data_IF_267327419752
#
_entry.id   IF_267327419752
#
_cell.length_a   1.000
_cell.length_b   1.000
_cell.length_c   1.000
_cell.angle_alpha   90.00
_cell.angle_beta   90.00
_cell.angle_gamma   90.00
#
_symmetry.space_group_name_H-M   'P 1'
#
loop_
_entity.id
_entity.type
_entity.pdbx_description
1 polymer ?
#
# COMPACT_ATOMS: atom_id res chain seq x y z
N UNK A 1 -4.17 -1.11 13.12
CA UNK A 1 -2.63 -1.30 12.58
C UNK A 1 -1.72 -1.28 13.33
N UNK A 2 -1.23 -0.51 14.55
CA UNK A 2 -0.17 -0.67 15.36
C UNK A 2 -0.01 -1.93 16.08
N UNK A 3 -0.78 -2.46 15.95
CA UNK A 3 -0.69 -3.97 17.08
C UNK A 3 -0.41 -5.02 15.65
N UNK A 4 -0.55 -3.97 14.17
CA UNK A 4 -0.42 -5.45 12.91
C UNK A 4 1.14 -5.08 13.15
N UNK A 5 1.67 -3.88 12.92
CA UNK A 5 2.99 -3.74 12.41
C UNK A 5 4.09 -3.51 13.43
N UNK A 6 3.70 -3.38 15.03
CA UNK A 6 4.76 -3.67 15.96
C UNK A 6 5.26 -2.39 16.58
N UNK A 7 4.60 -1.09 16.44
CA UNK A 7 5.18 0.01 16.32
C UNK A 7 3.71 1.19 16.96
N UNK A 8 4.42 2.05 17.33
CA UNK A 8 3.81 3.56 17.86
C UNK A 8 2.62 4.11 16.89
N UNK A 9 1.34 4.34 17.01
CA UNK A 9 0.75 4.57 16.31
C UNK A 9 0.96 6.53 16.10
N UNK A 10 0.90 7.01 14.94
CA UNK A 10 1.96 8.19 14.60
C UNK A 10 0.60 9.17 15.01
N UNK A 11 1.01 10.66 15.21
CA UNK A 11 0.41 11.21 15.40
C UNK A 11 -0.03 12.03 13.91
N UNK A 12 -1.47 12.09 13.22
CA UNK A 12 -1.87 12.52 12.46
C UNK A 12 -3.20 13.29 12.23
N UNK A 13 -3.28 14.03 11.62
CA UNK A 13 -4.82 15.13 10.93
C UNK A 13 -5.14 14.29 9.94
N UNK A 14 -7.05 14.30 9.83
CA UNK A 14 -7.10 13.98 8.97
C UNK A 14 -7.94 15.10 8.46
N UNK A 15 -8.12 15.05 6.62
CA UNK A 15 -8.18 16.08 6.28
C UNK A 15 -9.40 16.30 5.20
N UNK A 16 -10.83 16.27 4.88
CA UNK A 16 -11.89 16.11 4.43
C UNK A 16 -11.30 17.48 3.43
N UNK A 17 -11.30 17.30 1.90
CA UNK A 17 -11.31 18.03 0.93
C UNK A 17 -12.25 18.31 0.04
N UNK A 18 -13.21 19.36 -0.35
CA UNK A 18 -14.08 19.36 -1.27
C UNK A 18 -13.52 19.49 -2.55
N UNK A 19 -14.37 19.35 -3.77
CA UNK A 19 -13.81 18.72 -5.19
C UNK A 19 -13.42 20.19 -5.63
N UNK A 20 -13.74 21.19 -5.39
CA UNK A 20 -13.67 22.58 -5.42
C UNK A 20 -12.19 23.20 -5.10
N UNK A 21 -11.51 22.65 -3.85
CA UNK A 21 -10.80 23.15 -2.72
C UNK A 21 -9.57 21.64 -3.58
N UNK A 22 -9.28 20.97 -4.57
CA UNK A 22 -8.84 19.81 -4.64
C UNK A 22 -7.59 20.55 -5.04
N UNK A 23 -7.53 21.60 -5.64
CA UNK A 23 -6.02 22.15 -6.21
C UNK A 23 -5.61 22.58 -4.84
N UNK A 24 -5.51 23.10 -3.67
CA UNK A 24 -5.46 23.96 -2.54
C UNK A 24 -4.66 22.76 -1.60
N UNK A 25 -5.30 21.53 -1.85
CA UNK A 25 -4.81 20.34 -0.42
C UNK A 25 -3.45 20.23 -0.34
N UNK A 26 -3.04 20.35 1.29
CA UNK A 26 -1.56 20.01 1.59
C UNK A 26 -1.08 19.15 0.63
N UNK A 27 0.37 19.41 0.10
CA UNK A 27 1.02 18.31 -1.22
C UNK A 27 2.82 18.28 -0.55
N UNK A 28 3.51 16.78 -0.74
CA UNK A 28 4.83 17.10 -0.68
C UNK A 28 5.52 17.65 -2.34
N UNK A 29 4.79 17.46 -3.39
CA UNK A 29 5.26 17.99 -4.69
C UNK A 29 3.75 18.62 -5.23
N UNK A 30 4.76 19.46 -6.23
CA UNK A 30 3.68 20.33 -7.10
C UNK A 30 3.53 20.06 -8.85
N UNK A 31 3.23 18.34 -8.14
CA UNK A 31 2.89 17.07 -9.28
C UNK A 31 1.36 17.46 -9.11
N UNK A 32 0.14 17.67 -10.80
CA UNK A 32 -0.91 17.26 -10.63
C UNK A 32 -1.02 16.21 -10.02
N UNK A 33 -1.87 16.25 -8.88
CA UNK A 33 -2.26 14.74 -8.46
C UNK A 33 -4.06 14.81 -8.68
N UNK A 34 -4.33 13.48 -9.39
CA UNK A 34 -5.82 12.88 -9.93
C UNK A 34 -6.68 13.51 -8.93
N UNK A 35 -7.88 14.13 -9.18
CA UNK A 35 -8.90 14.21 -8.14
C UNK A 35 -9.23 13.42 -7.61
N UNK A 36 -9.68 13.08 -6.24
CA UNK A 36 -10.70 11.87 -5.76
C UNK A 36 -9.37 10.71 -5.41
N UNK A 37 -8.26 10.78 -5.34
CA UNK A 37 -7.30 9.84 -5.25
C UNK A 37 -6.76 10.11 -3.26
N UNK A 38 -7.33 9.20 -2.66
CA UNK A 38 -7.03 9.84 -0.90
C UNK A 38 -5.15 9.78 -0.70
N UNK A 39 -4.69 10.36 -0.19
CA UNK A 39 -3.06 10.77 0.19
C UNK A 39 -2.93 11.00 1.18
N UNK A 40 -1.63 10.10 1.97
CA UNK A 40 -1.05 10.99 3.47
C UNK A 40 0.19 11.87 2.48
N UNK A 41 0.89 12.91 3.50
CA UNK A 41 1.77 14.23 3.34
C UNK A 41 1.55 14.58 4.43
N UNK A 42 3.80 14.55 4.64
CA UNK A 42 4.09 15.56 5.66
C UNK A 42 4.23 16.86 5.39
N UNK A 43 3.65 17.53 4.08
CA UNK A 43 3.53 19.01 4.16
C UNK A 43 3.25 19.85 4.94
N UNK A 44 2.28 19.26 6.06
CA UNK A 44 1.89 20.01 7.29
C UNK A 44 1.90 19.29 8.28
N UNK A 45 2.07 20.33 9.72
CA UNK A 45 2.04 19.87 11.09
C UNK A 45 0.75 19.52 11.73
N UNK A 46 0.57 18.45 12.30
CA UNK A 46 0.45 17.27 12.27
C UNK A 46 0.80 16.90 10.62
N UNK A 47 1.21 15.31 10.39
CA UNK A 47 1.30 14.73 8.94
C UNK A 47 -0.31 14.88 8.78
N UNK A 48 -0.81 14.61 7.48
CA UNK A 48 -2.24 14.76 7.41
C UNK A 48 -2.89 13.38 6.17
N UNK A 49 -3.51 12.89 6.64
CA UNK A 49 -4.65 11.97 5.41
C UNK A 49 -5.62 12.70 4.83
N UNK A 50 -5.07 13.34 3.76
CA UNK A 50 -5.94 13.84 3.00
C UNK A 50 -7.04 12.82 2.02
N UNK A 51 -8.36 13.79 2.56
CA UNK A 51 -9.58 12.58 1.86
C UNK A 51 -10.56 13.02 0.82
N UNK A 52 -10.63 12.61 0.06
CA UNK A 52 -11.60 13.31 -1.34
C UNK A 52 -13.06 13.55 -1.20
N UNK A 53 -14.01 14.00 -0.75
CA UNK A 53 -15.26 14.48 -0.69
C UNK A 53 -15.97 13.25 -1.29
N UNK A 54 -15.46 12.66 -2.80
CA UNK A 54 -15.66 11.72 -3.54
C UNK A 54 -14.46 11.17 -4.73
N UNK A 55 -14.89 9.49 -4.02
CA UNK A 55 -13.53 8.79 -4.81
C UNK A 55 -13.34 8.62 -6.23
N UNK A 56 -12.24 8.71 -6.66
CA UNK A 56 -11.82 8.99 -8.61
C UNK A 56 -12.31 7.77 -9.01
N UNK A 57 -13.32 8.15 -10.48
CA UNK A 57 -14.07 6.81 -10.64
C UNK A 57 -12.81 5.56 -11.35
N UNK A 58 -11.54 6.33 -11.55
CA UNK A 58 -10.40 5.00 -12.01
C UNK A 58 -10.34 3.63 -11.00
N UNK A 59 -10.52 4.24 -9.45
CA UNK A 59 -10.66 3.15 -8.66
C UNK A 59 -11.91 2.21 -8.64
N UNK A 60 -11.42 0.65 -9.31
CA UNK A 60 -12.07 -0.61 -9.21
C UNK A 60 -11.30 -1.71 -8.64
N UNK A 61 -11.88 -2.36 -8.04
CA UNK A 61 -13.60 -2.56 -7.76
C UNK A 61 -14.11 -1.43 -7.20
N UNK A 62 -15.77 -1.55 -7.82
CA UNK A 62 -15.91 -0.41 -6.70
C UNK A 62 -17.09 -1.26 -5.91
N UNK A 63 -16.68 -1.85 -4.96
CA UNK A 63 -17.27 -2.39 -3.70
C UNK A 63 -17.24 -1.99 -2.52
N UNK A 64 -18.58 -2.00 -1.42
CA UNK A 64 -17.91 -1.84 -0.07
C UNK A 64 -17.22 -1.69 1.01
N UNK A 65 -15.96 -2.57 0.20
CA UNK A 65 -14.58 -2.65 0.67
C UNK A 65 -13.81 -1.42 -0.01
N UNK A 66 -14.25 -0.89 -0.60
CA UNK A 66 -13.35 -0.17 -1.60
C UNK A 66 -12.39 1.21 -0.52
N UNK A 67 -13.51 2.48 -0.34
CA UNK A 67 -13.21 2.92 0.59
C UNK A 67 -12.33 2.76 2.07
N UNK A 68 -12.65 2.10 2.15
CA UNK A 68 -12.01 1.53 3.47
C UNK A 68 -10.48 0.83 3.36
N UNK A 69 -10.47 0.22 2.14
CA UNK A 69 -9.33 -0.45 1.78
C UNK A 69 -7.98 0.79 1.70
N UNK A 70 -8.80 1.36 0.78
CA UNK A 70 -7.91 2.95 0.35
C UNK A 70 -7.41 3.71 1.48
N UNK A 71 -8.58 3.80 2.49
CA UNK A 71 -8.02 4.49 3.85
C UNK A 71 -7.22 4.20 4.82
N UNK A 72 -7.14 2.35 4.82
CA UNK A 72 -6.57 1.85 5.76
C UNK A 72 -4.54 1.76 4.66
N UNK A 73 -4.84 1.59 3.38
CA UNK A 73 -3.55 1.62 2.64
C UNK A 73 -2.58 3.31 2.99
N UNK A 74 -3.40 4.35 3.07
CA UNK A 74 -2.91 5.57 3.37
C UNK A 74 -2.56 5.69 4.88
N UNK A 75 -3.31 5.01 5.62
CA UNK A 75 -2.50 5.49 7.12
C UNK A 75 -1.72 4.32 6.80
N UNK A 76 -1.11 3.10 6.72
CA UNK A 76 -0.14 2.40 6.53
C UNK A 76 1.24 3.03 6.55
N UNK A 77 0.92 4.32 4.74
CA UNK A 77 1.61 4.75 4.84
C UNK A 77 2.03 6.09 5.69
N UNK A 78 1.68 6.39 6.73
CA UNK A 78 1.82 7.49 7.66
C UNK A 78 2.20 6.68 8.46
N UNK A 79 2.05 5.09 9.02
CA UNK A 79 3.01 4.51 9.91
C UNK A 79 4.33 3.91 9.42
N UNK A 80 4.27 3.96 7.79
CA UNK A 80 5.97 3.45 7.30
C UNK A 80 6.28 4.72 7.20
N UNK A 81 6.06 6.28 6.82
CA UNK A 81 6.99 7.32 6.87
C UNK A 81 7.04 8.21 7.98
N UNK A 82 6.63 7.82 9.28
CA UNK A 82 6.88 8.43 10.57
C UNK A 82 8.26 8.34 10.66
N UNK A 83 8.73 7.82 9.87
CA UNK A 83 10.88 7.77 10.35
C UNK A 83 11.21 8.28 8.93
N UNK A 84 12.51 8.04 8.65
CA UNK A 84 13.79 8.14 7.83
C UNK A 84 13.85 7.11 6.93
N UNK A 85 12.69 7.40 5.70
CA UNK A 85 12.70 5.86 4.80
C UNK A 85 13.46 6.04 3.37
N UNK A 86 14.48 5.02 3.22
CA UNK A 86 15.59 5.12 2.11
C UNK A 86 14.76 4.64 0.80
N UNK A 87 14.73 5.39 -0.09
CA UNK A 87 13.83 4.87 -1.49
C UNK A 87 14.39 3.55 -1.65
N UNK A 88 13.03 3.05 -1.91
CA UNK A 88 12.63 1.41 -2.19
C UNK A 88 12.15 1.49 -3.38
N UNK A 89 12.20 -0.12 -4.24
CA UNK A 89 10.64 -0.42 -5.46
C UNK A 89 9.95 0.32 -5.22
N UNK A 90 8.86 0.79 -6.32
CA UNK A 90 7.59 1.01 -5.86
C UNK A 90 6.52 0.09 -5.36
N UNK A 91 7.04 -1.43 -5.75
CA UNK A 91 6.22 -2.42 -5.51
C UNK A 91 6.51 -2.59 -4.00
N UNK A 92 7.93 -2.86 -3.78
CA UNK A 92 7.63 -2.97 -2.00
C UNK A 92 7.11 -1.56 -1.29
N UNK A 93 7.40 -0.77 -1.58
CA UNK A 93 6.69 0.44 -0.59
C UNK A 93 5.50 0.44 -0.82
N UNK A 94 4.76 -0.04 -1.85
CA UNK A 94 3.20 0.03 -2.10
C UNK A 94 2.64 -1.66 -1.64
N UNK A 95 3.18 -2.62 -1.45
CA UNK A 95 2.91 -4.00 -0.91
C UNK A 95 2.80 -4.06 0.52
N UNK A 96 3.48 -2.91 1.54
CA UNK A 96 3.69 -3.22 2.94
C UNK A 96 2.30 -2.17 3.05
N UNK A 97 1.37 -0.92 2.63
CA UNK A 97 0.23 -0.83 2.83
C UNK A 97 -0.52 -1.85 2.32
N UNK A 98 -0.77 -2.17 1.09
CA UNK A 98 -1.65 -2.98 0.48
C UNK A 98 -1.76 -4.33 1.22
N UNK A 99 -0.93 -4.82 1.73
CA UNK A 99 -1.16 -5.91 2.96
C UNK A 99 -1.55 -5.61 4.23
N UNK A 100 -1.10 -4.53 4.86
CA UNK A 100 -1.69 -4.19 5.84
C UNK A 100 -3.18 -3.92 6.15
N UNK A 101 -3.56 -2.94 4.89
CA UNK A 101 -5.08 -2.47 4.73
C UNK A 101 -5.95 -3.73 4.60
N UNK A 102 -5.31 -4.94 3.73
CA UNK A 102 -5.70 -6.52 3.54
C UNK A 102 -6.05 -6.79 4.98
N UNK A 103 -5.17 -6.67 5.71
CA UNK A 103 -4.96 -7.45 7.32
C UNK A 103 -6.19 -6.89 8.01
N UNK A 104 -6.50 -5.67 8.41
CA UNK A 104 -7.32 -4.77 8.87
C UNK A 104 -8.69 -5.56 8.19
N UNK A 105 -8.70 -5.00 6.83
CA UNK A 105 -10.20 -5.77 6.67
C UNK A 105 -10.60 -6.74 7.08
N UNK A 106 -9.44 -7.95 6.75
CA UNK A 106 -9.83 -9.14 7.59
C UNK A 106 -10.52 -8.97 9.41
N UNK A 107 -9.54 -8.55 9.80
CA UNK A 107 -9.91 -8.36 11.54
C UNK A 107 -11.53 -7.92 11.79
N UNK A 108 -11.46 -6.40 10.92
CA UNK A 108 -12.76 -5.58 11.22
C UNK A 108 -14.02 -6.07 10.42
N UNK A 109 -13.86 -7.09 9.28
CA UNK A 109 -14.85 -8.00 8.68
C UNK A 109 -15.64 -7.13 7.57
N UNK A 110 -14.97 -6.78 7.16
CA UNK A 110 -15.28 -5.81 5.77
C UNK A 110 -15.23 -7.04 4.66
N UNK A 111 -16.11 -7.15 3.44
CA UNK A 111 -16.09 -7.79 2.63
C UNK A 111 -15.11 -7.72 1.16
N UNK A 112 -13.75 -8.41 2.43
CA UNK A 112 -12.45 -8.01 1.33
C UNK A 112 -13.04 -9.09 0.15
N UNK A 113 -13.30 -10.64 0.24
CA UNK A 113 -13.58 -11.30 -0.39
C UNK A 113 -14.41 -11.51 -1.86
N UNK A 114 -15.65 -10.55 -1.49
CA UNK A 114 -16.37 -9.83 -2.88
C UNK A 114 -15.44 -8.81 -3.31
N UNK A 115 -14.72 -7.84 -2.89
CA UNK A 115 -13.90 -6.48 -3.17
C UNK A 115 -12.24 -7.64 -4.55
N UNK A 116 -11.93 -9.00 -3.79
CA UNK A 116 -11.14 -9.36 -4.49
C UNK A 116 -11.42 -10.43 -5.72
N UNK A 117 -12.97 -10.66 -5.90
CA UNK A 117 -13.31 -11.46 -6.80
C UNK A 117 -13.31 -10.59 -7.93
N UNK A 118 -13.61 -8.89 -7.83
CA UNK A 118 -13.90 -7.83 -8.90
C UNK A 118 -12.33 -7.48 -9.73
N UNK A 119 -11.12 -7.89 -8.90
CA UNK A 119 -9.69 -7.86 -9.25
C UNK A 119 -9.54 -8.83 -10.41
N UNK A 120 -8.90 -7.80 -11.35
CA UNK A 120 -8.20 -9.31 -12.41
C UNK A 120 -7.11 -9.93 -12.19
N UNK A 121 -6.61 -11.26 -11.93
CA UNK A 121 -5.16 -11.44 -11.44
C UNK A 121 -3.87 -11.41 -12.33
N UNK A 122 -4.34 -11.63 -13.81
CA UNK A 122 -3.62 -11.60 -14.90
C UNK A 122 -3.59 -10.37 -15.21
N UNK A 123 -3.03 -9.01 -14.75
CA UNK A 123 -2.78 -7.72 -15.79
C UNK A 123 -1.97 -7.20 -16.97
N UNK A 124 -1.64 -8.63 -17.30
CA UNK A 124 -0.37 -8.40 -18.27
C UNK A 124 1.28 -8.00 -17.70
N UNK A 125 1.10 -8.07 -16.71
CA UNK A 125 2.30 -7.44 -15.96
C UNK A 125 2.47 -7.95 -14.26
N UNK A 126 3.94 -8.47 -14.08
CA UNK A 126 4.15 -9.14 -12.55
C UNK A 126 4.18 -7.89 -11.47
N UNK A 127 4.55 -7.82 -10.03
CA UNK A 127 5.18 -7.01 -9.21
C UNK A 127 5.91 -6.44 -9.27
N UNK A 128 7.28 -7.60 -9.56
CA UNK A 128 8.14 -6.69 -9.82
C UNK A 128 8.33 -6.19 -11.61
N UNK A 129 7.92 -6.35 -12.61
CA UNK A 129 7.38 -6.25 -14.11
C UNK A 129 7.02 -4.63 -13.98
N UNK A 130 5.97 -4.77 -13.69
CA UNK A 130 5.81 -3.40 -14.09
C UNK A 130 6.68 -2.34 -13.21
N UNK A 131 7.15 -1.37 -14.62
CA UNK A 131 8.23 -0.50 -14.45
C UNK A 131 7.49 0.86 -15.65
N UNK A 132 8.05 2.42 -14.94
CA UNK A 132 7.71 3.27 -15.99
C UNK A 132 6.44 4.02 -15.96
N UNK A 133 6.19 5.11 -16.98
CA UNK A 133 5.12 5.99 -16.94
C UNK A 133 3.96 5.43 -17.35
N UNK A 134 2.92 5.00 -15.95
CA UNK A 134 1.56 4.42 -16.26
C UNK A 134 0.15 5.30 -16.38
N UNK A 135 -0.57 4.93 -17.09
CA UNK A 135 -2.19 5.72 -16.49
C UNK A 135 -2.43 5.44 -15.97
N UNK A 136 -3.73 5.96 -15.12
CA UNK A 136 -4.44 5.75 -14.19
C UNK A 136 -5.37 4.39 -14.29
N UNK A 137 -5.34 3.81 -15.51
CA UNK A 137 -5.77 2.30 -15.24
C UNK A 137 -4.68 0.82 -14.81
N UNK A 138 -3.41 1.32 -15.58
CA UNK A 138 -2.53 -0.09 -15.30
C UNK A 138 -1.68 0.77 -14.00
N UNK A 139 -1.92 1.74 -13.20
CA UNK A 139 -1.55 1.98 -12.11
C UNK A 139 -2.78 1.24 -11.24
N UNK A 140 -3.56 1.26 -11.31
CA UNK A 140 -5.06 0.66 -10.68
C UNK A 140 -4.89 -0.68 -10.80
N UNK A 141 -4.39 -1.26 -12.01
CA UNK A 141 -3.80 -3.20 -12.46
C UNK A 141 -2.57 -3.25 -10.75
N UNK A 142 -1.95 -2.56 -10.94
CA UNK A 142 -0.96 -2.69 -10.54
C UNK A 142 -0.91 -2.24 -8.88
N UNK A 143 -1.65 -1.64 -8.30
CA UNK A 143 -2.43 -1.42 -6.86
C UNK A 143 -3.34 -2.76 -6.82
N UNK A 144 -4.24 -2.89 -7.73
CA UNK A 144 -5.06 -4.30 -7.15
C UNK A 144 -3.67 -5.85 -7.38
N UNK A 145 -3.26 -5.68 -8.50
CA UNK A 145 -1.95 -6.76 -8.11
C UNK A 145 -1.17 -6.93 -6.91
N UNK A 146 -0.76 -6.17 -6.56
CA UNK A 146 -0.23 -6.05 -4.89
C UNK A 146 -0.85 -6.04 -3.73
N UNK A 147 -2.58 -5.79 -3.90
CA UNK A 147 -3.41 -6.00 -2.60
C UNK A 147 -4.09 -7.85 -2.91
N UNK A 148 -3.56 -8.00 -4.34
CA UNK A 148 -4.31 -9.78 -4.81
C UNK A 148 -2.88 -10.41 -3.90
N UNK A 149 -1.40 -10.08 -4.46
CA UNK A 149 0.15 -10.71 -3.56
C UNK A 149 -0.11 -10.56 -2.04
N UNK A 150 -0.17 -9.35 -1.37
CA UNK A 150 -0.69 -9.18 0.13
C UNK A 150 -1.34 -10.34 0.75
N UNK A 151 -2.44 -10.54 0.14
CA UNK A 151 -3.49 -11.06 0.89
C UNK A 151 -3.03 -12.94 0.97
N UNK A 152 -2.71 -12.93 -0.23
CA UNK A 152 -2.12 -14.32 -0.47
C UNK A 152 -0.51 -14.50 0.12
N UNK A 153 0.44 -13.70 0.59
CA UNK A 153 1.11 -13.63 1.79
C UNK A 153 0.90 -13.35 3.04
N UNK A 154 -0.47 -13.12 3.41
CA UNK A 154 -0.81 -13.28 4.94
C UNK A 154 -1.57 -14.84 4.97
N UNK A 155 -2.21 -15.39 4.13
CA UNK A 155 -2.91 -16.30 3.78
C UNK A 155 -1.83 -17.44 3.96
N UNK A 156 -0.48 -16.94 3.27
CA UNK A 156 0.50 -18.44 3.87
C UNK A 156 1.47 -17.84 4.79
N UNK A 157 1.59 -16.77 5.64
CA UNK A 157 2.87 -16.36 6.52
C UNK A 157 2.08 -15.56 7.84
N UNK A 158 0.88 -15.12 7.46
CA UNK A 158 0.42 -14.78 8.29
C UNK A 158 0.66 -12.98 8.61
N UNK A 159 -0.24 -12.37 9.86
CA UNK A 159 0.35 -10.89 9.87
C UNK A 159 1.26 -10.52 9.93
N UNK A 160 2.10 -11.58 11.06
CA UNK A 160 3.36 -11.38 11.63
C UNK A 160 4.53 -10.73 10.69
N UNK A 161 4.53 -11.00 9.09
CA UNK A 161 5.17 -11.04 8.26
C UNK A 161 5.42 -9.18 8.56
N UNK A 162 4.60 -8.38 8.33
CA UNK A 162 4.40 -7.32 8.13
C UNK A 162 4.74 -6.67 8.79
N UNK A 163 4.69 -6.94 10.81
CA UNK A 163 5.68 -6.03 11.12
C UNK A 163 7.49 -6.35 11.14
N UNK A 164 7.48 -7.60 10.23
CA UNK A 164 8.99 -7.87 10.09
C UNK A 164 9.52 -7.68 8.96
N UNK A 165 8.61 -7.58 7.92
CA UNK A 165 9.51 -6.23 6.91
C UNK A 165 9.28 -4.82 7.20
N UNK A 166 8.60 -4.35 7.54
CA UNK A 166 8.42 -2.59 8.37
C UNK A 166 9.58 -2.46 8.91
N UNK A 167 9.92 -3.35 10.27
CA UNK A 167 11.01 -2.95 10.70
C UNK A 167 12.44 -3.61 9.91
N UNK A 168 12.84 -4.27 9.08
CA UNK A 168 13.69 -4.74 8.03
C UNK A 168 13.60 -3.18 7.30
N UNK A 169 12.37 -3.01 6.40
CA UNK A 169 12.62 -1.36 5.82
C UNK A 169 13.22 -0.33 6.87
N UNK A 170 13.05 -0.26 7.74
CA UNK A 170 13.34 0.77 8.84
C UNK A 170 14.94 0.46 9.32
N UNK A 171 15.41 -0.45 9.40
CA UNK A 171 17.02 -0.47 9.09
C UNK A 171 17.69 -0.42 8.26
N UNK A 172 17.18 -0.45 7.06
CA UNK A 172 17.79 0.25 5.96
C UNK A 172 18.39 1.36 5.86
N UNK A 173 19.68 1.73 5.51
CA UNK A 173 20.39 3.11 5.61
C UNK A 173 20.22 3.29 4.39
N UNK A 174 20.58 2.52 2.97
CA UNK A 174 21.33 2.68 2.21
C UNK A 174 20.05 2.95 0.87
N UNK A 175 19.90 3.36 0.27
CA UNK A 175 18.69 3.30 -1.28
C UNK A 175 18.48 1.44 -1.28
N UNK A 176 17.33 1.04 -1.44
CA UNK A 176 17.14 -0.56 -1.60
C UNK A 176 17.23 -0.57 -2.79
N UNK A 177 17.56 -1.49 -3.82
CA UNK A 177 17.45 -1.53 -4.95
C UNK A 177 16.66 -3.38 -4.99
N UNK A 178 16.05 -3.43 -6.47
CA UNK A 178 15.59 -4.63 -6.93
C UNK A 178 15.63 -6.19 -5.92
N UNK A 179 16.92 -6.42 -6.18
CA UNK A 179 17.50 -8.15 -5.08
C UNK A 179 17.41 -7.66 -4.13
N UNK A 180 17.43 -6.98 -3.11
CA UNK A 180 17.48 -6.33 -1.81
C UNK A 180 16.13 -6.26 -1.75
N UNK A 181 15.51 -5.55 -2.07
CA UNK A 181 13.84 -5.39 -1.75
C UNK A 181 13.15 -7.25 -1.99
N UNK A 182 13.60 -7.71 -2.85
CA UNK A 182 13.39 -8.93 -2.75
C UNK A 182 13.89 -10.06 -1.68
N UNK A 183 14.83 -9.81 -0.91
CA UNK A 183 15.74 -10.44 0.24
C UNK A 183 14.98 -9.83 1.35
N UNK A 184 14.58 -8.38 1.49
CA UNK A 184 13.85 -8.09 2.29
C UNK A 184 12.78 -9.10 3.00
N UNK A 185 11.74 -9.10 1.60
CA UNK A 185 10.41 -9.24 1.17
C UNK A 185 10.60 -11.18 2.03
N UNK A 186 11.54 -11.95 0.93
CA UNK A 186 11.62 -13.21 1.50
C UNK A 186 12.02 -13.49 2.92
N UNK A 187 12.94 -12.80 3.61
CA UNK A 187 13.25 -13.05 5.13
C UNK A 187 12.04 -12.97 5.72
N UNK A 188 11.49 -11.85 5.47
CA UNK A 188 10.60 -10.95 6.38
C UNK A 188 9.12 -12.04 6.19
N UNK A 189 8.93 -12.86 5.34
CA UNK A 189 7.85 -14.10 5.02
C UNK A 189 8.21 -14.98 5.95
N UNK A 190 9.94 -15.44 6.33
CA UNK A 190 10.44 -16.54 7.27
C UNK A 190 10.36 -17.60 6.18
N UNK A 191 10.65 -19.10 6.83
CA UNK A 191 10.76 -20.29 6.22
C UNK A 191 10.11 -20.19 4.88
N UNK A 192 10.98 -20.79 4.13
CA UNK A 192 9.97 -21.24 2.40
C UNK A 192 9.84 -19.84 1.74
N UNK A 193 10.17 -18.77 2.58
CA UNK A 193 9.88 -17.06 2.07
C UNK A 193 10.66 -17.10 0.48
N UNK A 194 11.14 -17.53 0.13
CA UNK A 194 12.22 -17.23 -1.20
C UNK A 194 11.78 -18.05 -1.95
N UNK A 195 11.33 -19.55 -1.23
CA UNK A 195 10.52 -20.39 -2.37
C UNK A 195 9.37 -20.14 -2.97
N UNK A 196 8.31 -19.70 -2.07
CA UNK A 196 7.13 -18.87 -2.75
C UNK A 196 7.53 -18.13 -3.61
N UNK A 197 8.44 -16.92 -3.44
CA UNK A 197 8.32 -15.90 -4.14
C UNK A 197 8.47 -16.64 -5.54
N UNK A 198 9.56 -17.43 -5.62
CA UNK A 198 9.65 -18.07 -6.56
C UNK A 198 8.64 -18.77 -7.47
N UNK A 199 7.48 -19.14 -6.52
CA UNK A 199 6.31 -20.20 -7.23
C UNK A 199 5.14 -19.19 -7.41
N UNK A 200 5.81 -17.74 -7.80
CA UNK A 200 4.48 -17.25 -7.64
C UNK A 200 4.64 -16.43 -9.20
N UNK A 201 3.72 -16.98 -10.19
CA UNK A 201 3.60 -16.25 -11.19
C UNK A 201 3.32 -15.20 -11.63
N UNK A 202 2.69 -14.22 -10.84
CA UNK A 202 2.11 -12.75 -10.24
C UNK A 202 3.38 -12.36 -9.87
N UNK A 203 4.72 -12.61 -9.64
CA UNK A 203 5.89 -11.80 -8.59
C UNK A 203 7.13 -11.42 -9.42
#
# INVERSE_FOLDING_TARGET
MSGILGVETPELSALLVADEDWEEAPRENHRPYPPGLPFFTRSVDPPALVLPERLSSAFRPRTGALLPLTVWHELAHAFLLDGEVVRTPAWLGELVPQAASAAVARRVGLPLGEHLRGVDPEPGFTVRGFSGPAGAEDQMKFQNLLLLFGVAALEGFGEGFLARVFRALWAERDVVGEARAEELLARSLGPGGREWLRSRPEF
#
